data_IF_322551758800
#
_entry.id   IF_322551758800
#
_cell.length_a   1.000
_cell.length_b   1.000
_cell.length_c   1.000
_cell.angle_alpha   90.00
_cell.angle_beta   90.00
_cell.angle_gamma   90.00
#
_symmetry.space_group_name_H-M   'P 1'
#
loop_
_entity.id
_entity.type
_entity.pdbx_description
1 polymer ?
#
# COMPACT_ATOMS: atom_id res chain seq x y z
N UNK A 1 -2.07 12.37 -29.48
CA UNK A 1 -1.25 10.93 -28.03
C UNK A 1 0.19 10.82 -28.38
N UNK A 2 1.29 10.29 -28.69
CA UNK A 2 2.56 10.02 -29.40
C UNK A 2 2.36 8.40 -28.51
N UNK A 3 2.87 7.40 -30.05
CA UNK A 3 2.56 6.34 -30.28
C UNK A 3 3.52 5.87 -29.26
N UNK A 4 4.54 6.30 -28.96
CA UNK A 4 5.96 6.06 -28.09
C UNK A 4 5.10 5.90 -26.59
N UNK A 5 4.90 7.04 -26.02
CA UNK A 5 3.77 7.12 -24.39
C UNK A 5 3.15 6.44 -24.40
N UNK A 6 2.23 5.75 -25.47
CA UNK A 6 1.53 4.71 -25.59
C UNK A 6 2.02 3.30 -25.39
N UNK A 7 3.00 2.89 -25.84
CA UNK A 7 4.15 1.67 -25.79
C UNK A 7 4.47 1.42 -24.44
N UNK A 8 4.83 2.89 -24.05
CA UNK A 8 5.52 2.64 -22.71
C UNK A 8 4.56 2.09 -21.71
N UNK A 9 3.49 2.73 -21.73
CA UNK A 9 2.10 2.82 -20.80
C UNK A 9 1.92 1.20 -20.91
N UNK A 10 1.35 0.62 -22.13
CA UNK A 10 1.37 -0.69 -21.67
C UNK A 10 2.27 -1.43 -21.73
N UNK A 11 3.47 -1.15 -21.70
CA UNK A 11 4.37 -2.25 -21.01
C UNK A 11 4.20 -2.16 -19.58
N UNK A 12 4.58 -1.08 -19.08
CA UNK A 12 4.09 -0.48 -17.42
C UNK A 12 3.52 -1.74 -16.99
N UNK A 13 1.84 -1.61 -18.40
CA UNK A 13 0.40 -2.36 -17.59
C UNK A 13 0.73 -3.62 -17.81
N UNK A 14 1.64 -4.26 -18.75
CA UNK A 14 1.76 -5.50 -19.06
C UNK A 14 2.64 -6.03 -18.20
N UNK A 15 3.62 -5.40 -17.62
CA UNK A 15 4.71 -5.54 -16.76
C UNK A 15 4.07 -5.63 -14.98
N UNK A 16 3.50 -4.71 -14.48
CA UNK A 16 2.80 -4.98 -13.69
C UNK A 16 2.06 -6.38 -13.37
N UNK A 17 0.89 -6.42 -14.15
CA UNK A 17 0.27 -7.78 -14.52
C UNK A 17 0.81 -8.85 -14.13
N UNK A 18 1.98 -8.79 -15.22
CA UNK A 18 2.66 -10.31 -15.25
C UNK A 18 3.70 -10.09 -13.86
N UNK A 19 4.00 -9.61 -12.92
CA UNK A 19 5.03 -9.76 -11.77
C UNK A 19 4.17 -9.51 -10.49
N UNK A 20 3.11 -9.40 -10.49
CA UNK A 20 2.43 -9.38 -9.18
C UNK A 20 2.24 -10.84 -9.27
N UNK A 21 2.03 -11.33 -10.48
CA UNK A 21 1.49 -13.19 -10.67
C UNK A 21 2.16 -13.96 -10.61
N UNK A 22 3.08 -13.28 -10.95
CA UNK A 22 4.29 -14.66 -11.63
C UNK A 22 5.68 -14.11 -10.42
N UNK A 23 5.48 -12.93 -9.86
CA UNK A 23 7.56 -12.59 -9.58
C UNK A 23 7.92 -12.36 -10.57
N UNK A 24 9.18 -11.26 -10.05
CA UNK A 24 10.38 -10.77 -10.79
C UNK A 24 10.99 -11.98 -11.34
N UNK A 25 11.22 -13.02 -11.16
CA UNK A 25 12.36 -14.37 -11.19
C UNK A 25 11.28 -14.91 -12.42
N UNK A 26 10.09 -15.16 -12.37
CA UNK A 26 9.07 -15.88 -13.21
C UNK A 26 8.22 -15.07 -14.38
N UNK A 27 8.91 -13.96 -15.03
CA UNK A 27 8.42 -12.97 -15.66
C UNK A 27 9.36 -12.80 -16.91
N UNK A 28 9.08 -12.95 -17.60
CA UNK A 28 10.52 -12.51 -18.86
C UNK A 28 10.23 -11.18 -19.32
N UNK A 29 11.09 -10.66 -20.24
CA UNK A 29 10.85 -9.10 -21.13
C UNK A 29 10.09 -10.05 -22.32
N UNK A 30 10.31 -11.28 -22.96
CA UNK A 30 9.39 -11.76 -23.76
C UNK A 30 8.27 -11.73 -23.64
N UNK A 31 7.75 -12.23 -22.94
CA UNK A 31 5.92 -12.54 -21.57
C UNK A 31 5.56 -11.03 -21.50
N UNK A 32 6.40 -10.28 -21.23
CA UNK A 32 6.07 -8.86 -21.07
C UNK A 32 5.49 -8.14 -22.90
N UNK A 33 6.58 -7.82 -23.41
CA UNK A 33 6.78 -7.77 -24.34
C UNK A 33 5.23 -8.23 -25.58
N UNK A 34 5.30 -9.68 -25.64
CA UNK A 34 4.02 -10.18 -26.22
C UNK A 34 3.08 -9.92 -25.38
N UNK A 35 2.60 -9.77 -24.18
CA UNK A 35 1.41 -9.29 -23.25
C UNK A 35 1.53 -7.57 -23.63
N UNK A 36 1.84 -7.08 -24.37
CA UNK A 36 1.73 -5.26 -24.55
C UNK A 36 1.85 -5.14 -25.96
N UNK A 37 1.72 -5.99 -26.70
CA UNK A 37 2.07 -6.44 -27.99
C UNK A 37 2.73 -5.18 -28.74
N UNK A 38 4.15 -5.14 -27.97
CA UNK A 38 5.05 -4.40 -28.46
C UNK A 38 6.38 -5.40 -29.08
N UNK A 39 7.36 -4.84 -29.73
CA UNK A 39 8.78 -5.76 -30.02
C UNK A 39 9.96 -5.60 -28.77
N UNK A 40 10.48 -6.80 -28.91
CA UNK A 40 11.50 -7.32 -27.76
C UNK A 40 12.18 -6.04 -27.74
N UNK A 41 12.46 -5.24 -28.53
CA UNK A 41 13.60 -3.95 -28.44
C UNK A 41 13.15 -2.53 -27.99
N UNK A 42 11.48 -2.69 -27.43
CA UNK A 42 10.55 -1.44 -26.63
C UNK A 42 11.10 -1.55 -25.49
N UNK A 43 11.15 -2.59 -24.36
CA UNK A 43 11.83 -2.59 -23.04
C UNK A 43 13.20 -1.98 -22.89
N UNK A 44 13.99 -2.20 -23.64
CA UNK A 44 15.18 -1.80 -23.92
C UNK A 44 14.96 -0.17 -24.00
N UNK A 45 14.24 0.09 -25.05
CA UNK A 45 14.37 1.82 -25.82
C UNK A 45 13.54 2.69 -24.07
N UNK A 46 12.60 2.18 -23.75
CA UNK A 46 11.65 3.13 -22.71
C UNK A 46 12.10 2.58 -21.19
N UNK A 47 12.93 1.28 -20.99
CA UNK A 47 13.37 1.15 -19.61
C UNK A 47 14.45 0.35 -19.65
N UNK A 48 15.30 0.60 -20.27
CA UNK A 48 16.82 0.02 -20.34
C UNK A 48 17.28 -1.70 -20.13
N UNK A 49 16.78 -2.10 -18.86
CA UNK A 49 16.34 -2.67 -18.09
C UNK A 49 15.11 -3.69 -17.72
N UNK A 50 15.03 -5.02 -17.24
CA UNK A 50 14.09 -5.42 -16.69
C UNK A 50 13.73 -4.92 -15.45
N UNK A 51 15.73 -4.72 -14.52
CA UNK A 51 15.46 -4.12 -13.24
C UNK A 51 14.57 -3.02 -13.13
N UNK A 52 14.69 -1.91 -13.93
CA UNK A 52 14.40 -0.63 -14.43
C UNK A 52 12.78 -0.21 -14.44
N UNK A 53 12.34 -1.64 -15.30
CA UNK A 53 10.83 -1.86 -15.28
C UNK A 53 10.42 -1.87 -14.70
N UNK A 54 11.16 -3.09 -13.55
CA UNK A 54 10.44 -3.29 -12.31
C UNK A 54 10.10 -2.32 -11.42
N UNK A 55 11.26 -1.23 -11.09
CA UNK A 55 11.47 -0.12 -10.15
C UNK A 55 10.28 0.71 -10.84
N UNK A 56 10.02 1.01 -11.96
CA UNK A 56 8.61 1.47 -12.64
C UNK A 56 7.55 1.06 -11.73
N UNK A 57 7.34 -0.21 -12.42
CA UNK A 57 6.27 -0.60 -11.98
C UNK A 57 5.91 -0.74 -10.12
N UNK A 58 6.82 -0.82 -9.45
CA UNK A 58 6.62 -0.52 -7.95
C UNK A 58 6.30 0.80 -7.78
N UNK A 59 7.28 1.72 -8.48
CA UNK A 59 6.70 3.34 -8.22
C UNK A 59 5.38 3.84 -8.81
N UNK A 60 4.88 3.22 -9.45
CA UNK A 60 3.44 3.22 -10.11
C UNK A 60 2.49 2.54 -9.20
N UNK A 61 2.95 1.81 -8.43
CA UNK A 61 1.81 0.68 -7.46
C UNK A 61 2.04 1.80 -5.92
N UNK A 62 3.17 2.35 -5.67
CA UNK A 62 3.30 2.81 -4.31
C UNK A 62 2.65 4.67 -4.34
N UNK A 63 3.27 5.37 -5.24
CA UNK A 63 3.02 6.47 -5.55
C UNK A 63 1.49 6.85 -5.10
N UNK A 64 0.71 6.83 -6.09
CA UNK A 64 -0.42 6.73 -5.64
C UNK A 64 -1.35 6.76 -4.11
N UNK A 65 -0.35 5.86 -3.40
CA UNK A 65 -0.72 5.31 -2.42
C UNK A 65 0.02 6.31 -0.96
N UNK A 66 0.99 6.53 -1.70
CA UNK A 66 1.38 7.60 -0.57
C UNK A 66 1.00 9.14 -0.94
N UNK A 67 0.27 9.53 -1.93
CA UNK A 67 -0.34 10.83 -2.42
C UNK A 67 -1.97 10.65 -1.44
N UNK A 68 -2.27 9.71 -1.66
CA UNK A 68 -4.14 9.68 -1.07
C UNK A 68 -3.44 9.87 0.56
N UNK A 69 -2.52 9.29 1.39
CA UNK A 69 -2.32 9.06 2.27
C UNK A 69 -1.86 10.50 3.21
N UNK A 70 -0.91 10.66 2.11
CA UNK A 70 -0.55 12.54 2.67
C UNK A 70 -1.40 13.09 2.22
N UNK A 71 -2.50 13.40 1.43
CA UNK A 71 -3.52 13.98 0.98
C UNK A 71 -4.31 14.04 2.56
N UNK A 72 -4.60 12.37 2.96
CA UNK A 72 -5.57 12.36 4.30
C UNK A 72 -4.54 12.92 5.43
N UNK A 73 -3.18 13.10 5.59
CA UNK A 73 -2.68 13.58 6.58
C UNK A 73 -2.59 15.20 6.51
N UNK A 74 -3.48 15.78 5.85
CA UNK A 74 -2.95 17.23 5.64
C UNK A 74 -4.44 17.76 5.68
N UNK A 75 -5.21 17.24 6.06
CA UNK A 75 -6.69 17.57 6.44
C UNK A 75 -6.63 18.59 7.62
N UNK A 76 -7.94 19.34 7.68
CA UNK A 76 -7.67 20.27 9.14
C UNK A 76 -8.23 19.19 9.77
N UNK A 77 -8.44 19.29 10.64
CA UNK A 77 -8.85 18.36 12.18
C UNK A 77 -7.52 17.65 13.18
N UNK A 78 -8.26 17.46 14.20
CA UNK A 78 -7.75 16.71 15.52
C UNK A 78 -6.52 15.34 14.12
N UNK A 79 -5.89 14.93 15.49
CA UNK A 79 -4.32 14.72 15.16
C UNK A 79 -5.04 13.10 14.72
N UNK A 80 -5.95 12.62 15.92
CA UNK A 80 -6.78 11.44 15.56
C UNK A 80 -7.55 10.93 14.15
N UNK A 81 -8.20 12.25 14.03
CA UNK A 81 -8.92 12.34 12.96
C UNK A 81 -8.44 12.31 11.49
N UNK A 82 -7.06 12.84 11.28
CA UNK A 82 -6.33 12.81 10.08
C UNK A 82 -5.53 11.19 10.55
N UNK A 83 -5.20 10.70 11.33
CA UNK A 83 -4.69 9.64 11.41
C UNK A 83 -5.93 8.28 10.68
N UNK A 84 -7.17 8.40 11.13
CA UNK A 84 -8.65 7.67 10.68
C UNK A 84 -8.53 8.08 9.24
N UNK A 85 -8.32 9.36 8.72
CA UNK A 85 -8.42 9.37 6.83
C UNK A 85 -7.27 8.80 6.81
N UNK A 86 -6.20 9.01 7.02
CA UNK A 86 -4.84 8.24 6.13
C UNK A 86 -5.03 6.58 6.68
N UNK A 87 -5.45 6.25 7.34
CA UNK A 87 -5.75 4.44 7.44
C UNK A 87 -6.91 4.22 6.44
N UNK A 88 -8.18 5.21 6.46
CA UNK A 88 -9.37 4.56 5.67
C UNK A 88 -8.53 4.83 3.62
N UNK A 89 -7.91 5.50 3.71
CA UNK A 89 -7.21 6.02 2.70
C UNK A 89 -6.17 4.60 2.07
N UNK A 90 -5.49 4.14 3.24
CA UNK A 90 -4.58 3.34 2.77
C UNK A 90 -5.27 2.42 3.08
N UNK A 91 -6.10 1.54 3.39
CA UNK A 91 -7.07 0.24 3.77
C UNK A 91 -7.70 0.16 2.63
N UNK A 92 -8.29 1.22 1.83
CA UNK A 92 -9.21 1.67 0.82
C UNK A 92 -8.27 1.53 -0.55
N UNK A 93 -7.04 1.55 -0.71
CA UNK A 93 -5.96 1.44 -1.92
C UNK A 93 -5.17 0.04 -1.81
N UNK A 94 -5.36 -0.70 -0.30
CA UNK A 94 -4.93 -1.81 -0.40
C UNK A 94 -6.04 -2.77 -0.94
N UNK A 95 -6.93 -2.22 -0.24
CA UNK A 95 -8.21 -3.21 -1.15
C UNK A 95 -8.99 -3.76 -2.32
N UNK A 96 -8.14 -2.02 -3.18
CA UNK A 96 -8.95 -2.06 -4.26
C UNK A 96 -7.97 -2.33 -5.54
N UNK A 97 -6.78 -2.48 -5.12
CA UNK A 97 -5.58 -3.04 -5.60
C UNK A 97 -5.19 -4.23 -5.56
N UNK A 98 -4.94 -5.19 -6.63
CA UNK A 98 -4.48 -6.52 -5.99
C UNK A 98 -3.32 -6.79 -6.41
N UNK A 99 -2.45 -5.96 -6.88
CA UNK A 99 -1.12 -5.79 -7.68
C UNK A 99 0.12 -5.50 -6.53
N UNK A 100 -0.63 -4.80 -5.68
CA UNK A 100 0.01 -3.87 -4.67
C UNK A 100 0.60 -5.10 -3.76
N UNK A 101 0.04 -5.59 -3.03
CA UNK A 101 -0.30 -7.00 -2.03
C UNK A 101 0.39 -7.76 -2.00
N UNK A 102 -0.11 -8.28 -3.66
CA UNK A 102 0.69 -9.56 -4.12
C UNK A 102 2.24 -9.30 -4.19
N UNK A 103 3.01 -7.95 -4.80
CA UNK A 103 4.02 -7.62 -5.11
C UNK A 103 5.06 -7.42 -3.71
N UNK A 104 3.87 -6.79 -2.36
CA UNK A 104 5.01 -6.31 -1.27
C UNK A 104 4.67 -8.22 -0.53
N UNK A 105 4.17 -8.71 -0.64
CA UNK A 105 4.28 -10.31 -0.13
C UNK A 105 5.06 -11.16 -0.89
N UNK A 106 5.59 -10.77 -2.47
CA UNK A 106 7.07 -11.62 -2.85
C UNK A 106 8.06 -11.36 -2.12
N UNK A 107 8.42 -9.86 -2.12
CA UNK A 107 8.98 -9.14 -1.90
C UNK A 107 9.84 -9.67 -0.32
N UNK A 108 8.39 -9.29 0.78
CA UNK A 108 8.67 -9.94 2.14
C UNK A 108 9.13 -11.61 2.11
N UNK A 109 8.41 -12.31 1.13
CA UNK A 109 8.99 -13.59 0.97
C UNK A 109 10.15 -13.90 0.79
N UNK A 110 11.32 -13.23 -0.03
CA UNK A 110 12.42 -13.15 -0.53
C UNK A 110 13.39 -13.22 0.02
N UNK A 111 13.16 -12.11 1.44
CA UNK A 111 14.18 -12.40 2.86
C UNK A 111 15.25 -11.61 2.16
N UNK A 112 15.06 -10.41 1.38
CA UNK A 112 16.22 -9.93 0.51
C UNK A 112 15.88 -8.31 0.73
N UNK A 113 16.65 -7.54 0.67
CA UNK A 113 16.90 -5.64 1.22
C UNK A 113 15.32 -5.67 0.18
N UNK A 114 14.65 -4.83 0.72
CA UNK A 114 13.32 -4.31 0.08
C UNK A 114 13.81 -3.40 -0.98
N UNK A 115 13.05 -3.44 -2.18
CA UNK A 115 13.99 -2.28 -3.63
C UNK A 115 14.22 -1.11 -2.69
N UNK A 116 14.58 -0.40 -3.54
CA UNK A 116 14.69 1.04 -3.33
C UNK A 116 14.10 1.89 -3.40
N UNK A 117 12.67 1.84 -4.69
CA UNK A 117 11.44 2.43 -4.78
C UNK A 117 10.74 2.30 -3.64
N UNK A 118 10.63 1.08 -3.13
CA UNK A 118 9.64 0.81 -2.50
C UNK A 118 9.65 1.34 -0.90
N UNK A 119 11.35 1.54 -0.49
CA UNK A 119 11.76 1.79 0.68
C UNK A 119 11.33 3.41 0.41
N UNK A 120 11.71 4.05 -0.56
CA UNK A 120 11.65 5.43 -0.65
C UNK A 120 10.59 5.94 -1.00
N UNK A 121 9.39 5.11 -1.18
CA UNK A 121 7.80 5.66 -1.40
C UNK A 121 7.44 5.33 0.47
N UNK A 122 7.74 3.89 0.76
CA UNK A 122 6.96 3.76 1.87
C UNK A 122 7.88 4.65 3.46
N UNK A 123 8.63 4.94 3.18
CA UNK A 123 9.19 5.53 4.75
C UNK A 123 8.98 6.95 4.79
N UNK A 124 8.76 7.65 3.49
CA UNK A 124 8.48 9.37 4.39
C UNK A 124 6.39 8.90 4.60
N UNK A 125 5.70 7.83 4.09
CA UNK A 125 4.38 7.41 4.34
C UNK A 125 4.62 6.89 6.41
N UNK A 126 5.11 6.50 6.45
CA UNK A 126 5.47 5.81 8.06
C UNK A 126 5.94 7.27 8.66
N UNK A 127 6.75 7.86 8.64
CA UNK A 127 7.16 9.09 8.99
C UNK A 127 6.23 10.11 9.23
N UNK A 128 4.83 10.10 8.46
CA UNK A 128 4.13 11.32 7.86
C UNK A 128 3.18 10.65 9.13
N UNK A 129 2.50 10.03 8.88
CA UNK A 129 1.73 9.29 10.34
C UNK A 129 2.12 9.04 11.38
N UNK A 130 3.68 8.87 11.51
CA UNK A 130 4.29 8.87 13.34
C UNK A 130 4.37 10.42 13.71
N UNK A 131 4.95 11.22 13.02
CA UNK A 131 4.37 12.86 12.94
C UNK A 131 3.16 13.39 13.45
N UNK A 132 2.01 12.50 12.80
CA UNK A 132 0.62 12.93 13.38
C UNK A 132 0.37 12.65 14.87
N UNK A 133 1.08 11.30 14.59
CA UNK A 133 0.68 10.85 16.09
C UNK A 133 1.68 11.61 17.41
N UNK A 134 3.10 11.54 17.24
CA UNK A 134 3.41 12.61 17.71
C UNK A 134 2.94 14.03 18.18
N UNK A 135 2.41 14.90 17.44
CA UNK A 135 1.41 15.82 17.11
C UNK A 135 0.54 15.67 18.59
N UNK A 136 -0.36 14.50 18.78
CA UNK A 136 -1.43 14.31 19.58
C UNK A 136 -0.78 13.52 20.52
N UNK A 137 0.13 13.19 20.70
CA UNK A 137 1.35 12.32 22.17
C UNK A 137 1.40 14.44 22.91
N UNK A 138 1.66 15.37 22.46
CA UNK A 138 2.22 16.63 22.32
C UNK A 138 1.50 16.93 23.28
N UNK A 139 0.13 16.98 22.51
CA UNK A 139 -1.30 18.08 22.94
C UNK A 139 -1.91 16.91 24.02
N UNK A 140 -1.15 15.60 24.06
CA UNK A 140 -2.33 15.01 25.14
C UNK A 140 -3.46 13.73 24.86
N UNK A 141 -4.12 14.32 23.41
CA UNK A 141 -5.05 13.69 22.74
C UNK A 141 -4.97 12.16 22.54
N UNK A 142 -3.32 11.60 22.02
CA UNK A 142 -2.60 10.38 22.26
C UNK A 142 -2.06 9.88 22.89
N UNK A 143 -1.93 8.44 23.13
CA UNK A 143 -1.55 7.77 24.00
C UNK A 143 0.24 7.83 23.78
N UNK A 144 0.87 7.72 24.87
CA UNK A 144 2.26 7.29 24.74
C UNK A 144 2.57 6.28 24.24
N UNK A 145 4.43 6.34 23.74
CA UNK A 145 4.41 5.23 23.44
C UNK A 145 5.74 5.60 22.18
N UNK A 146 6.73 4.40 21.38
CA UNK A 146 7.02 4.83 19.93
C UNK A 146 5.87 5.48 19.19
N UNK A 147 6.19 6.52 18.23
CA UNK A 147 5.07 7.38 17.33
C UNK A 147 5.57 6.03 15.62
N UNK A 148 6.72 5.37 15.72
CA UNK A 148 6.98 4.55 14.66
C UNK A 148 5.87 3.16 15.00
N UNK A 149 5.85 2.39 15.71
CA UNK A 149 5.63 1.25 16.76
C UNK A 149 4.39 1.05 16.65
N UNK A 150 3.70 2.59 16.86
CA UNK A 150 2.34 3.10 16.96
C UNK A 150 1.69 3.17 15.58
N UNK A 151 2.41 3.59 14.54
CA UNK A 151 2.01 3.33 12.98
C UNK A 151 2.25 2.00 12.16
N UNK A 152 3.49 1.63 12.73
CA UNK A 152 3.37 0.04 12.37
C UNK A 152 2.32 -0.80 12.62
N UNK A 153 1.64 -1.14 14.26
CA UNK A 153 0.89 -1.35 14.65
C UNK A 153 -0.87 -0.84 13.87
N UNK A 154 -0.83 0.28 13.29
CA UNK A 154 -1.71 0.97 13.05
C UNK A 154 -2.28 0.54 11.88
N UNK A 155 -1.24 0.21 10.91
CA UNK A 155 -1.91 -0.27 9.17
C UNK A 155 -1.62 -1.53 9.31
N UNK A 156 -0.79 -2.29 9.90
CA UNK A 156 -0.67 -3.98 9.72
C UNK A 156 -1.86 -5.01 10.09
N UNK A 157 -3.16 -3.76 10.56
CA UNK A 157 -4.61 -5.04 10.62
C UNK A 157 -4.64 -4.78 9.40
N UNK A 158 -4.90 -3.69 8.08
CA UNK A 158 -5.24 -3.62 7.26
C UNK A 158 -4.47 -4.26 6.28
N UNK A 159 -2.86 -4.09 6.04
CA UNK A 159 -1.98 -4.93 5.41
C UNK A 159 -2.44 -6.52 5.99
N UNK A 160 -2.85 -7.14 6.79
CA UNK A 160 -2.82 -8.42 6.87
C UNK A 160 -4.13 -9.07 6.21
N UNK A 161 -5.32 -8.33 6.66
CA UNK A 161 -6.21 -8.41 6.07
C UNK A 161 -6.57 -8.70 4.40
N UNK A 162 -5.86 -7.72 3.94
CA UNK A 162 -5.46 -8.18 2.39
C UNK A 162 -4.82 -9.42 2.22
N UNK A 163 -3.66 -9.49 2.89
CA UNK A 163 -3.09 -10.83 2.57
C UNK A 163 -3.72 -12.18 2.60
N UNK A 164 -5.02 -12.09 3.88
CA UNK A 164 -5.84 -13.47 4.58
C UNK A 164 -7.71 -13.43 3.23
N UNK A 165 -7.25 -12.23 2.33
CA UNK A 165 -8.60 -12.20 1.99
C UNK A 165 -9.20 -13.57 1.49
N UNK A 166 -8.48 -14.39 0.93
CA UNK A 166 -8.53 -15.73 -0.09
C UNK A 166 -8.91 -16.52 1.15
N UNK A 167 -8.03 -17.08 2.35
CA UNK A 167 -8.56 -17.51 3.49
C UNK A 167 -9.64 -17.83 4.47
N UNK A 168 -10.28 -16.18 4.47
CA UNK A 168 -11.44 -15.65 4.94
C UNK A 168 -12.30 -16.08 4.47
N UNK A 169 -12.27 -15.91 3.21
CA UNK A 169 -13.45 -16.18 1.66
C UNK A 169 -13.36 -17.61 2.22
N UNK A 170 -12.62 -18.57 2.23
CA UNK A 170 -12.24 -20.00 2.06
C UNK A 170 -13.13 -20.85 3.45
N UNK A 171 -12.85 -19.86 4.74
CA UNK A 171 -12.57 -20.75 5.85
C UNK A 171 -14.08 -19.98 6.38
N UNK A 172 -14.11 -18.76 6.46
CA UNK A 172 -15.17 -18.05 6.25
C UNK A 172 -16.14 -17.14 6.30
N UNK A 173 -16.23 -17.44 4.61
CA UNK A 173 -17.35 -17.16 4.00
C UNK A 173 -17.45 -15.91 3.88
N UNK A 174 -16.42 -14.99 4.22
CA UNK A 174 -16.17 -13.43 4.35
C UNK A 174 -15.70 -13.07 2.94
N UNK A 175 -16.51 -12.41 1.79
CA UNK A 175 -15.95 -12.42 0.66
C UNK A 175 -15.63 -10.52 0.70
N UNK A 176 -14.08 -10.09 1.15
CA UNK A 176 -13.52 -9.07 0.84
C UNK A 176 -13.76 -8.15 -0.35
N UNK A 177 -13.99 -9.05 -1.68
CA UNK A 177 -13.89 -7.70 -2.70
C UNK A 177 -15.66 -7.22 -2.46
N UNK A 178 -16.71 -7.90 -2.25
CA UNK A 178 -17.95 -6.87 -1.51
C UNK A 178 -17.65 -5.62 -1.28
N UNK A 179 -18.51 -4.71 -1.90
CA UNK A 179 -17.76 -2.86 -1.54
C UNK A 179 -18.55 -2.89 -0.27
N UNK A 180 -19.69 -3.39 0.08
CA UNK A 180 -19.79 -3.49 2.02
C UNK A 180 -19.47 -4.24 2.81
N UNK A 181 -19.32 -5.01 2.20
CA UNK A 181 -17.94 -6.43 3.61
C UNK A 181 -16.54 -5.19 3.57
N UNK A 182 -16.49 -4.85 2.62
CA UNK A 182 -15.18 -3.96 2.78
C UNK A 182 -15.38 -2.76 3.23
N UNK A 183 -16.32 -2.30 3.08
CA UNK A 183 -16.63 -0.70 4.26
C UNK A 183 -16.82 -1.66 5.41
N UNK A 184 -17.67 -1.97 5.94
CA UNK A 184 -17.52 -2.79 7.45
C UNK A 184 -16.36 -3.11 8.03
N UNK A 185 -15.30 -3.41 7.15
CA UNK A 185 -13.94 -4.27 7.23
C UNK A 185 -13.22 -3.02 8.05
N UNK A 186 -12.90 -1.95 7.41
CA UNK A 186 -12.12 -0.40 6.93
C UNK A 186 -12.95 0.18 8.39
N UNK A 187 -14.31 0.26 8.56
CA UNK A 187 -14.96 0.93 9.62
C UNK A 187 -14.49 0.02 10.91
N UNK A 188 -14.51 -0.96 10.90
CA UNK A 188 -14.01 -1.86 12.32
C UNK A 188 -12.43 -1.39 12.65
N UNK A 189 -11.79 -1.54 11.53
CA UNK A 189 -10.37 -1.41 11.22
C UNK A 189 -10.18 0.14 12.77
N UNK A 190 -10.64 0.69 12.05
CA UNK A 190 -10.81 2.51 11.99
C UNK A 190 -11.04 2.49 13.91
N UNK A 191 -12.56 1.75 13.68
CA UNK A 191 -13.10 2.09 15.43
C UNK A 191 -12.01 1.43 16.33
N UNK A 192 -10.95 0.19 16.00
CA UNK A 192 -10.11 -0.15 16.96
C UNK A 192 -8.87 0.82 17.19
N UNK A 193 -8.46 0.78 15.62
CA UNK A 193 -7.46 1.67 16.07
C UNK A 193 -7.55 3.40 16.86
N UNK A 194 -8.82 3.79 16.70
CA UNK A 194 -8.96 5.01 17.32
C UNK A 194 -9.16 4.76 19.05
N UNK A 195 -10.02 3.83 19.27
CA UNK A 195 -9.82 3.09 20.73
C UNK A 195 -8.84 3.38 21.09
N UNK A 196 -7.00 2.44 20.56
CA UNK A 196 -6.72 2.06 21.23
C UNK A 196 -5.02 3.22 21.19
N UNK A 197 -5.65 4.26 20.21
CA UNK A 197 -4.92 5.52 20.13
C UNK A 197 -5.03 7.01 20.97
N UNK A 198 -6.64 7.19 21.49
CA UNK A 198 -7.39 7.92 22.10
C UNK A 198 -6.69 7.80 23.59
N UNK A 199 -6.37 8.83 24.31
CA UNK A 199 -6.17 8.99 25.75
C UNK A 199 -7.21 8.66 26.22
N UNK A 200 -8.09 7.37 27.49
CA UNK A 200 -9.03 7.45 27.60
C UNK A 200 -9.00 8.68 29.30
N UNK A 201 -9.85 9.27 29.05
CA UNK A 201 -10.56 10.14 30.06
C UNK A 201 -10.96 9.18 31.20
N UNK A 202 -9.95 9.23 32.40
CA UNK A 202 -10.02 8.07 33.23
C UNK A 202 -11.44 7.97 33.29
N UNK A 203 -11.41 6.47 34.19
CA UNK A 203 -12.13 5.93 34.82
C UNK A 203 -10.82 5.24 35.38
N UNK A 204 -10.85 6.11 36.75
CA UNK A 204 -9.41 5.50 37.36
C UNK A 204 -10.39 3.98 38.53
N UNK A 205 -9.53 2.89 38.50
CA UNK A 205 -9.46 1.89 38.83
C UNK A 205 -9.36 2.05 40.56
#
# INVERSE_FOLDING_TARGET
MNESTDTKTRLLNAARRLFSQRGYEGTSIKAITDAAGANLGAVTYHFKTKDALYEAVLRSLTGPLVESVHAALQQPGAPIDRIEAALRAYSEYMHTREEMPSLLLQELALQRPIPAPMRETIAPLLRGIAAVIEEGQRDGSIVGGDPLLLTISTMSQSAFLVVMRRPVKEIAGVNMHDPQTRKRMIDHIVAIVRRGLLVSNGGGL
#
